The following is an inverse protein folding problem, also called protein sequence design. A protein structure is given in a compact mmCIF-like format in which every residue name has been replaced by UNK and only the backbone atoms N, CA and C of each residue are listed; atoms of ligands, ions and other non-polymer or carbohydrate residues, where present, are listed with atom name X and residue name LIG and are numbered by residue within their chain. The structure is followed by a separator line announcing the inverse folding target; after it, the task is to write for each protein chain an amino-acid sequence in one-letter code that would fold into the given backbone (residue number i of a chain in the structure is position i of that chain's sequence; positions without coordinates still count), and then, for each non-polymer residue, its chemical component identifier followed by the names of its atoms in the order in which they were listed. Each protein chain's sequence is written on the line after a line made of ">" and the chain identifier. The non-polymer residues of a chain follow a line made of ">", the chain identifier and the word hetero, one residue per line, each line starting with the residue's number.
data_IF_661096098893
#
_entry.id   IF_661096098893
#
_cell.length_a   1.000
_cell.length_b   1.000
_cell.length_c   1.000
_cell.angle_alpha   90.00
_cell.angle_beta   90.00
_cell.angle_gamma   90.00
#
_symmetry.space_group_name_H-M   'P 1'
#
loop_
_entity.id
_entity.type
_entity.pdbx_description
1 polymer ?
#
# COMPACT_ATOMS: atom_id res chain seq x y z
N UNK A 1 -3.49 -15.11 -24.53
CA UNK A 1 -2.74 -14.89 -23.39
C UNK A 1 -2.91 -13.36 -22.94
N UNK A 2 -3.96 -13.11 -21.87
CA UNK A 2 -4.59 -12.43 -21.42
C UNK A 2 -3.23 -11.43 -19.94
N UNK A 3 -3.26 -10.70 -20.24
CA UNK A 3 -2.01 -9.66 -19.35
C UNK A 3 -3.16 -9.48 -18.42
N UNK A 4 -2.80 -10.42 -17.20
CA UNK A 4 -3.04 -9.74 -15.53
C UNK A 4 -2.37 -8.56 -15.35
N UNK A 5 -2.76 -7.57 -15.39
CA UNK A 5 -2.36 -6.28 -14.78
C UNK A 5 -2.50 -6.70 -13.12
N UNK A 6 -1.30 -5.97 -12.71
CA UNK A 6 -1.56 -6.06 -10.96
C UNK A 6 -2.65 -4.98 -10.30
N UNK A 7 -3.51 -6.23 -9.91
CA UNK A 7 -4.63 -5.04 -9.07
C UNK A 7 -3.73 -4.52 -7.85
N UNK A 8 -3.60 -3.24 -8.02
CA UNK A 8 -3.54 -2.67 -6.02
C UNK A 8 -4.82 -2.53 -5.79
N UNK A 9 -4.46 -3.61 -4.62
CA UNK A 9 -6.07 -3.46 -3.81
C UNK A 9 -5.48 -2.17 -2.91
N UNK A 10 -6.08 -1.34 -3.05
CA UNK A 10 -7.13 -0.05 -2.64
C UNK A 10 -7.88 -0.34 -1.70
N UNK A 11 -7.78 -0.83 -0.30
CA UNK A 11 -8.43 -0.90 0.54
C UNK A 11 -9.44 0.49 0.83
N UNK A 12 -10.70 0.57 0.69
CA UNK A 12 -11.20 1.61 0.63
C UNK A 12 -12.05 1.52 1.56
N UNK A 13 -12.04 1.91 2.88
CA UNK A 13 -13.00 1.69 3.98
C UNK A 13 -13.14 3.13 3.94
N UNK A 14 -14.39 3.52 3.04
CA UNK A 14 -15.32 5.03 3.36
C UNK A 14 -16.79 4.11 3.12
N UNK A 15 -17.19 3.39 4.09
CA UNK A 15 -19.10 3.57 4.50
C UNK A 15 -19.37 4.96 5.33
N UNK A 16 -19.16 6.32 4.46
CA UNK A 16 -20.42 7.13 4.84
C UNK A 16 -21.40 7.19 4.18
N UNK A 17 -22.46 6.61 4.53
CA UNK A 17 -24.22 6.54 4.20
C UNK A 17 -24.67 8.72 4.84
N UNK A 18 -24.56 9.29 3.38
CA UNK A 18 -25.53 10.52 3.42
C UNK A 18 -27.01 10.24 3.10
N UNK A 19 -27.90 10.37 3.74
CA UNK A 19 -29.28 10.81 3.30
C UNK A 19 -29.18 12.23 2.79
N UNK A 20 -29.78 12.51 1.86
CA UNK A 20 -29.89 13.05 1.05
C UNK A 20 -31.43 13.72 1.22
N UNK A 21 -31.84 14.78 1.89
CA UNK A 21 -32.82 15.78 1.79
C UNK A 21 -32.83 17.06 1.34
N UNK A 22 -33.50 16.85 0.02
CA UNK A 22 -33.90 17.70 -0.32
C UNK A 22 -34.95 18.27 0.29
N UNK A 23 -34.70 20.25 -0.11
CA UNK A 23 -35.61 21.59 0.11
C UNK A 23 -34.81 22.59 -0.95
N UNK A 24 -35.35 22.82 -1.91
CA UNK A 24 -35.80 23.96 -2.80
C UNK A 24 -35.66 25.31 -2.57
N UNK A 25 -34.94 26.23 -2.52
CA UNK A 25 -35.09 28.24 -3.49
C UNK A 25 -34.30 28.55 -3.73
N UNK A 26 -34.24 29.05 -4.90
CA UNK A 26 -34.04 30.26 -5.24
C UNK A 26 -32.97 31.36 -4.92
N UNK A 27 -31.97 31.52 -5.74
CA UNK A 27 -30.74 32.88 -6.10
C UNK A 27 -30.44 34.05 -5.19
N UNK A 28 -28.97 33.69 -5.47
CA UNK A 28 -28.02 34.62 -4.94
C UNK A 28 -26.54 33.75 -6.09
N UNK A 29 -26.07 34.31 -6.23
CA UNK A 29 -24.43 34.27 -6.60
C UNK A 29 -23.33 34.23 -5.62
N UNK A 30 -23.04 33.46 -5.04
CA UNK A 30 -22.46 33.07 -3.91
C UNK A 30 -21.08 32.60 -4.93
N UNK A 31 -19.90 33.03 -4.18
CA UNK A 31 -18.56 33.51 -5.02
C UNK A 31 -18.17 31.66 -5.00
N UNK A 32 -17.98 31.21 -6.17
CA UNK A 32 -16.90 29.80 -5.82
C UNK A 32 -15.93 29.79 -5.28
N UNK A 33 -15.88 29.34 -3.98
CA UNK A 33 -14.77 29.28 -3.18
C UNK A 33 -14.19 27.64 -3.87
N UNK A 34 -13.39 27.35 -4.52
CA UNK A 34 -13.14 26.31 -4.90
C UNK A 34 -12.47 25.79 -3.57
N UNK A 35 -13.00 25.06 -2.08
CA UNK A 35 -12.35 24.05 -1.51
C UNK A 35 -11.57 22.95 -2.87
N UNK A 36 -10.60 23.39 -3.13
CA UNK A 36 -9.98 21.94 -3.48
C UNK A 36 -9.63 21.10 -2.30
N UNK A 37 -10.60 20.05 -2.39
CA UNK A 37 -10.30 18.89 -1.36
C UNK A 37 -9.71 17.95 -2.62
N UNK A 38 -8.23 18.54 -2.03
CA UNK A 38 -7.22 17.50 -2.65
C UNK A 38 -7.91 15.93 -2.48
N UNK A 39 -7.86 14.83 -3.22
CA UNK A 39 -8.14 13.71 -3.14
C UNK A 39 -6.94 13.01 -2.23
N UNK A 40 -7.00 12.03 -1.78
CA UNK A 40 -6.17 11.61 -0.61
C UNK A 40 -4.89 10.46 -1.89
N UNK A 41 -5.45 10.58 -2.80
CA UNK A 41 -4.39 9.94 -3.92
C UNK A 41 -3.62 11.11 -4.63
N UNK A 42 -4.55 12.62 -4.68
CA UNK A 42 -3.08 13.75 -5.21
C UNK A 42 -2.29 13.80 -3.69
N UNK A 43 -2.41 13.86 -2.59
CA UNK A 43 -2.24 14.09 -2.00
C UNK A 43 -0.44 12.75 -1.67
N UNK A 44 -0.85 11.54 -1.66
CA UNK A 44 0.11 10.78 -2.02
C UNK A 44 0.85 10.66 -3.32
N UNK A 45 0.58 10.92 -3.96
CA UNK A 45 1.33 11.50 -5.25
C UNK A 45 2.22 12.66 -4.92
N UNK A 46 1.51 13.98 -4.43
CA UNK A 46 2.58 15.03 -4.30
C UNK A 46 3.63 14.39 -3.01
N UNK A 47 3.59 13.56 -2.17
CA UNK A 47 4.16 13.03 -1.39
C UNK A 47 5.25 12.23 -2.08
N UNK A 48 5.20 11.43 -2.93
CA UNK A 48 6.00 10.63 -3.93
C UNK A 48 7.15 11.32 -4.66
N UNK A 49 6.55 12.19 -5.07
CA UNK A 49 7.29 12.95 -6.25
C UNK A 49 8.18 14.03 -5.36
N UNK A 50 7.82 14.32 -3.89
CA UNK A 50 9.16 14.42 -3.27
C UNK A 50 9.93 13.83 -2.88
N UNK A 51 9.92 12.51 -3.24
CA UNK A 51 10.84 11.48 -2.97
C UNK A 51 11.70 10.63 -4.08
N UNK A 52 12.48 11.65 -5.34
CA UNK A 52 13.67 11.17 -5.70
C UNK A 52 14.01 9.51 -5.98
N UNK A 53 14.11 8.74 -7.00
CA UNK A 53 14.63 7.44 -6.78
C UNK A 53 15.90 7.64 -6.39
N UNK A 54 16.84 6.96 -5.58
CA UNK A 54 18.06 7.09 -4.70
C UNK A 54 18.50 5.47 -5.79
N UNK A 55 19.70 6.46 -6.42
CA UNK A 55 21.21 5.71 -7.09
C UNK A 55 21.99 5.13 -5.67
N UNK A 56 22.35 3.93 -6.09
CA UNK A 56 23.46 3.36 -5.67
C UNK A 56 24.42 2.73 -6.63
N UNK A 57 25.43 2.54 -6.29
CA UNK A 57 26.38 1.65 -7.14
C UNK A 57 26.00 0.51 -7.09
N UNK A 58 26.36 -0.22 -8.43
CA UNK A 58 26.45 -1.36 -9.05
C UNK A 58 27.07 -2.35 -8.16
N UNK A 59 26.85 -3.58 -7.77
CA UNK A 59 27.03 -4.45 -7.29
C UNK A 59 27.17 -6.38 -7.72
N UNK A 60 28.03 -6.91 -7.68
CA UNK A 60 27.62 -8.26 -8.28
C UNK A 60 27.02 -9.36 -7.35
N UNK A 61 26.08 -8.48 -6.38
CA UNK A 61 24.57 -9.09 -5.76
C UNK A 61 23.75 -8.65 -6.39
N UNK A 62 23.38 -7.23 -7.09
CA UNK A 62 22.32 -6.84 -7.46
C UNK A 62 21.39 -7.58 -7.93
N UNK A 63 21.35 -8.89 -8.94
CA UNK A 63 20.80 -9.73 -9.42
C UNK A 63 20.23 -10.89 -8.31
N UNK A 64 20.44 -11.22 -7.37
CA UNK A 64 20.01 -11.76 -6.15
C UNK A 64 19.32 -11.28 -5.18
N UNK A 65 20.03 -9.89 -4.72
CA UNK A 65 18.61 -9.05 -4.19
C UNK A 65 17.52 -8.69 -5.08
N UNK A 66 17.33 -8.23 -6.36
CA UNK A 66 16.04 -8.39 -6.73
C UNK A 66 15.72 -9.35 -7.14
N UNK A 67 15.55 -10.25 -7.31
CA UNK A 67 15.03 -11.79 -7.13
C UNK A 67 14.36 -12.23 -6.26
N UNK A 68 14.65 -12.11 -4.50
CA UNK A 68 14.98 -12.14 -3.16
C UNK A 68 13.25 -11.05 -3.29
N UNK A 69 13.48 -10.03 -3.59
CA UNK A 69 12.81 -9.15 -3.29
C UNK A 69 11.08 -9.18 -4.41
N UNK A 70 11.65 -9.64 -5.21
CA UNK A 70 10.45 -10.13 -6.14
C UNK A 70 10.21 -11.13 -5.69
N UNK A 71 10.75 -12.02 -5.10
CA UNK A 71 9.79 -13.60 -4.69
C UNK A 71 8.85 -13.30 -3.28
N UNK A 72 9.57 -12.28 -2.55
CA UNK A 72 8.81 -11.03 -1.68
C UNK A 72 7.20 -11.17 -2.20
N UNK A 73 7.38 -10.55 -3.00
CA UNK A 73 6.33 -9.49 -3.66
C UNK A 73 5.01 -10.03 -3.91
N UNK A 74 5.84 -11.13 -5.00
CA UNK A 74 4.76 -12.44 -5.51
C UNK A 74 4.10 -13.52 -4.40
N UNK A 75 4.89 -13.71 -3.55
CA UNK A 75 4.30 -14.79 -2.64
C UNK A 75 3.52 -13.65 -1.46
N UNK A 76 3.59 -12.63 -0.97
CA UNK A 76 3.12 -11.59 -0.21
C UNK A 76 1.67 -11.67 -1.10
N UNK A 77 2.00 -11.09 -2.71
CA UNK A 77 0.50 -11.13 -2.82
C UNK A 77 -0.55 -12.61 -3.48
N UNK A 78 0.41 -13.30 -3.68
CA UNK A 78 -0.47 -15.09 -3.69
C UNK A 78 -1.61 -14.96 -2.40
N UNK A 79 -0.48 -14.71 -1.12
CA UNK A 79 -0.90 -14.64 0.40
C UNK A 79 -2.36 -13.91 0.69
N UNK A 80 -2.13 -12.61 -0.11
CA UNK A 80 -3.13 -11.75 0.58
C UNK A 80 -4.45 -11.86 -0.83
N UNK A 81 -4.30 -12.19 -2.07
CA UNK A 81 -5.06 -12.84 -3.23
C UNK A 81 -5.95 -14.39 -1.70
N UNK A 82 -5.26 -14.78 -1.58
CA UNK A 82 -5.75 -16.40 -0.74
C UNK A 82 -6.74 -15.52 0.25
N UNK A 83 -5.99 -14.86 1.06
CA UNK A 83 -6.78 -14.34 2.51
C UNK A 83 -7.76 -13.37 1.88
N UNK A 84 -8.12 -12.94 1.17
CA UNK A 84 -8.88 -11.98 0.56
C UNK A 84 -10.68 -12.56 -0.28
N UNK A 85 -9.81 -13.68 -0.71
CA UNK A 85 -11.02 -14.69 -1.37
C UNK A 85 -12.04 -15.52 -0.38
N UNK A 86 -11.27 -15.48 0.92
CA UNK A 86 -11.70 -16.09 1.92
C UNK A 86 -12.38 -15.33 2.82
N UNK A 87 -11.80 -14.21 2.77
CA UNK A 87 -13.09 -12.92 3.73
C UNK A 87 -14.36 -13.06 2.84
N UNK A 88 -14.00 -12.91 1.34
CA UNK A 88 -15.05 -12.51 0.42
C UNK A 88 -16.12 -13.26 0.71
N UNK A 89 -15.78 -14.93 0.73
CA UNK A 89 -16.91 -15.94 1.03
C UNK A 89 -17.44 -15.99 1.99
N UNK A 90 -16.62 -15.93 3.31
CA UNK A 90 -17.25 -15.76 4.50
C UNK A 90 -18.05 -14.39 4.37
N UNK A 91 -18.01 -13.26 4.03
CA UNK A 91 -19.05 -12.25 3.82
C UNK A 91 -20.12 -12.22 3.38
N UNK A 92 -20.26 -13.06 1.74
CA UNK A 92 -20.88 -13.55 0.88
C UNK A 92 -22.16 -14.78 2.17
N UNK A 93 -21.64 -15.85 2.32
CA UNK A 93 -22.08 -16.74 3.02
C UNK A 93 -22.92 -15.72 4.73
N UNK A 94 -22.66 -14.53 5.11
CA UNK A 94 -23.12 -13.74 6.53
C UNK A 94 -22.32 -14.56 7.23
N UNK A 95 -21.61 -14.97 7.48
CA UNK A 95 -20.56 -15.64 8.62
C UNK A 95 -18.79 -14.74 9.37
N UNK A 96 -18.95 -13.79 8.17
CA UNK A 96 -18.06 -12.86 8.59
C UNK A 96 -18.04 -11.94 9.56
N UNK A 97 -17.43 -12.15 10.42
CA UNK A 97 -16.89 -11.28 11.96
C UNK A 97 -16.47 -10.14 11.65
N UNK A 98 -16.51 -9.01 12.56
CA UNK A 98 -15.27 -8.06 12.22
C UNK A 98 -14.09 -8.32 12.71
N UNK A 99 -13.88 -9.13 14.15
CA UNK A 99 -13.15 -9.38 14.93
C UNK A 99 -12.06 -10.91 13.97
N UNK A 100 -13.04 -11.66 13.29
CA UNK A 100 -11.90 -12.42 12.69
C UNK A 100 -11.55 -11.76 11.18
N UNK A 101 -12.11 -10.99 10.67
CA UNK A 101 -11.78 -9.72 9.73
C UNK A 101 -10.62 -9.35 10.26
N UNK A 102 -10.40 -8.43 11.34
CA UNK A 102 -9.45 -7.73 11.62
C UNK A 102 -8.05 -8.62 12.08
N UNK A 103 -8.38 -9.54 12.92
CA UNK A 103 -7.34 -11.13 13.05
C UNK A 103 -6.49 -11.55 11.83
N UNK A 104 -7.35 -11.72 10.86
CA UNK A 104 -6.90 -12.18 9.66
C UNK A 104 -5.96 -11.16 9.16
N UNK A 105 -6.42 -9.90 8.93
CA UNK A 105 -5.39 -8.24 8.21
C UNK A 105 -4.17 -8.36 9.35
N UNK A 106 -4.42 -8.26 10.67
CA UNK A 106 -3.19 -8.54 11.07
C UNK A 106 -2.39 -9.70 11.31
N UNK A 107 -3.10 -10.99 10.87
CA UNK A 107 -1.91 -11.98 10.68
C UNK A 107 -1.36 -12.15 9.14
N UNK A 108 -1.71 -11.49 7.87
CA UNK A 108 -1.16 -10.83 7.01
C UNK A 108 0.10 -9.80 7.05
N UNK A 109 -0.43 -8.73 7.82
CA UNK A 109 0.88 -7.98 7.84
C UNK A 109 2.08 -8.27 8.69
N UNK A 110 1.28 -9.12 9.75
CA UNK A 110 3.11 -9.86 10.28
C UNK A 110 3.75 -10.96 9.26
N UNK A 111 2.80 -11.52 8.79
CA UNK A 111 3.46 -12.88 7.34
C UNK A 111 4.11 -11.72 6.74
N UNK A 112 4.06 -10.49 6.64
CA UNK A 112 4.79 -9.43 5.46
C UNK A 112 6.05 -9.01 5.98
N UNK A 113 5.56 -8.93 7.43
CA UNK A 113 7.01 -8.26 8.00
C UNK A 113 8.23 -9.34 8.23
N UNK A 114 7.69 -10.44 8.44
CA UNK A 114 8.28 -12.27 8.82
C UNK A 114 9.08 -12.32 7.74
N UNK A 115 8.19 -12.02 6.78
CA UNK A 115 8.94 -12.28 5.15
C UNK A 115 10.05 -11.53 4.84
N UNK A 116 9.76 -10.31 5.13
CA UNK A 116 10.80 -9.12 4.92
C UNK A 116 12.41 -9.53 5.96
N UNK A 117 11.71 -9.90 6.64
CA UNK A 117 12.92 -9.58 8.11
C UNK A 117 13.91 -11.17 7.34
N UNK A 118 13.35 -12.27 6.92
CA UNK A 118 14.26 -13.06 6.59
C UNK A 118 15.01 -13.13 5.22
N UNK A 119 14.59 -11.93 4.25
CA UNK A 119 15.31 -12.10 3.08
C UNK A 119 16.89 -11.91 3.47
N UNK A 120 17.74 -12.35 2.97
CA UNK A 120 19.31 -12.66 2.78
C UNK A 120 19.72 -10.95 2.11
N UNK A 121 19.46 -9.91 2.19
CA UNK A 121 20.08 -9.03 1.15
C UNK A 121 21.43 -8.79 1.29
N UNK A 122 22.00 -8.22 0.51
CA UNK A 122 23.53 -8.45 0.33
C UNK A 122 24.49 -7.02 0.00
N UNK A 123 23.49 -6.07 -0.65
CA UNK A 123 23.44 -5.16 -1.59
C UNK A 123 23.11 -3.70 -0.57
N UNK A 124 23.66 -2.35 -0.25
CA UNK A 124 22.73 -1.07 -0.18
C UNK A 124 20.98 -1.01 -0.29
N UNK A 125 21.26 -0.99 -1.57
CA UNK A 125 19.99 -0.80 -2.74
C UNK A 125 19.00 -2.07 -1.75
N UNK A 126 19.26 -3.34 -2.10
CA UNK A 126 18.22 -4.60 -1.04
C UNK A 126 17.52 -3.82 0.23
N UNK A 127 18.68 -3.65 0.80
CA UNK A 127 18.08 -2.98 2.29
C UNK A 127 17.24 -2.19 2.77
N UNK A 128 17.48 -1.13 1.23
CA UNK A 128 16.94 0.35 1.62
C UNK A 128 15.66 0.07 1.44
N UNK A 129 15.25 -0.68 0.43
CA UNK A 129 13.75 -1.06 -0.30
C UNK A 129 13.33 -2.07 0.84
N UNK A 130 14.14 -2.94 1.51
CA UNK A 130 13.80 -3.87 2.47
C UNK A 130 13.08 -2.97 3.38
N UNK A 131 14.21 -1.48 3.83
CA UNK A 131 13.44 -0.75 5.21
C UNK A 131 11.84 0.46 4.79
N UNK A 132 12.18 0.47 3.62
CA UNK A 132 10.50 1.09 3.37
C UNK A 132 9.76 0.24 3.14
N UNK A 133 9.49 -1.06 3.36
CA UNK A 133 8.78 -1.83 2.71
C UNK A 133 8.24 -2.40 4.32
N UNK A 134 9.62 -2.72 5.17
CA UNK A 134 9.47 -2.73 6.96
C UNK A 134 8.66 -1.90 7.75
N UNK A 135 8.91 -0.51 7.13
CA UNK A 135 8.72 0.69 7.43
C UNK A 135 7.30 0.44 7.27
N UNK A 136 6.53 0.36 6.20
CA UNK A 136 4.90 0.81 6.36
C UNK A 136 4.42 -0.42 7.01
N UNK A 137 4.72 -1.79 7.02
CA UNK A 137 3.89 -2.76 6.96
C UNK A 137 4.06 -2.49 8.92
N UNK A 138 5.27 -2.52 9.69
CA UNK A 138 4.94 -2.22 10.69
C UNK A 138 3.81 -0.62 11.12
N UNK A 139 3.75 -0.17 10.64
CA UNK A 139 3.16 1.54 11.04
C UNK A 139 1.36 0.71 10.34
N UNK A 140 1.07 -0.15 9.51
CA UNK A 140 0.02 -0.85 9.35
C UNK A 140 -0.24 -2.09 10.74
N UNK A 141 0.75 -2.54 10.85
CA UNK A 141 -0.10 -3.20 11.88
C UNK A 141 -0.24 -2.27 13.54
N UNK A 142 0.52 -1.39 13.47
CA UNK A 142 0.48 -0.13 14.34
C UNK A 142 -1.22 -0.15 14.21
N UNK A 143 -1.51 0.79 13.30
CA UNK A 143 -3.20 0.99 12.76
C UNK A 143 -4.16 0.48 13.38
N UNK A 144 -3.10 -1.23 12.67
CA UNK A 144 -4.84 -1.98 13.48
C UNK A 144 -5.54 -2.30 14.74
N UNK A 145 -3.99 -1.91 15.21
CA UNK A 145 -4.24 -2.28 17.08
C UNK A 145 -4.42 -1.15 17.54
N UNK A 146 -4.02 0.84 16.83
CA UNK A 146 -4.58 1.20 17.59
C UNK A 146 -5.40 2.34 16.87
N UNK A 147 -6.46 2.51 17.09
CA UNK A 147 -7.53 3.11 15.86
C UNK A 147 -7.66 4.34 15.80
N UNK A 148 -6.38 5.28 16.08
CA UNK A 148 -6.41 6.59 16.14
C UNK A 148 -5.52 6.58 14.41
N UNK A 149 -5.39 6.58 13.73
CA UNK A 149 -4.80 6.38 12.53
C UNK A 149 -5.17 8.07 12.19
N UNK A 150 -3.97 8.66 12.18
CA UNK A 150 -3.87 10.15 11.41
C UNK A 150 -3.87 10.21 9.86
N UNK A 151 -4.65 10.53 9.09
CA UNK A 151 -4.87 10.98 7.86
C UNK A 151 -3.30 11.26 6.74
N UNK A 152 -2.80 12.14 7.40
CA UNK A 152 -1.78 12.58 6.83
C UNK A 152 -0.34 11.32 7.08
N UNK A 153 -0.47 10.88 8.37
CA UNK A 153 0.35 9.51 8.48
C UNK A 153 0.40 8.48 7.43
N UNK A 154 -1.16 8.21 7.50
CA UNK A 154 -1.73 7.20 6.32
C UNK A 154 -0.92 7.46 4.68
N UNK A 155 -1.42 8.84 4.20
CA UNK A 155 -0.42 9.05 3.03
C UNK A 155 0.75 9.19 3.11
N UNK A 156 1.62 9.43 4.25
CA UNK A 156 2.94 9.63 3.88
C UNK A 156 3.17 8.00 4.13
N UNK A 157 2.48 6.94 4.99
CA UNK A 157 2.72 5.36 4.96
C UNK A 157 2.98 4.92 3.55
N UNK A 158 1.63 5.24 2.67
CA UNK A 158 1.46 4.65 1.75
C UNK A 158 2.32 5.30 0.53
N UNK A 159 3.00 6.44 0.72
CA UNK A 159 4.13 6.97 -0.68
C UNK A 159 5.19 6.29 -0.14
N UNK A 160 5.69 5.95 1.20
CA UNK A 160 6.59 5.06 1.42
C UNK A 160 6.69 3.89 1.07
N UNK A 161 5.90 3.10 0.76
CA UNK A 161 5.40 2.00 -0.05
C UNK A 161 6.01 1.91 -1.74
N UNK A 162 4.88 2.91 -1.68
CA UNK A 162 5.44 3.39 -3.50
C UNK A 162 6.57 3.19 -3.80
N UNK A 163 7.09 4.40 -3.01
CA UNK A 163 8.55 4.86 -3.22
C UNK A 163 9.44 3.33 -2.95
N UNK A 164 9.73 2.46 -2.38
CA UNK A 164 9.77 1.47 -2.53
C UNK A 164 9.46 0.28 -3.82
N UNK A 165 8.64 0.56 -4.11
CA UNK A 165 7.75 -0.03 -5.55
C UNK A 165 8.65 0.73 -7.01
N UNK A 166 8.55 1.63 -6.31
CA UNK A 166 9.27 2.72 -7.64
C UNK A 166 10.76 2.64 -8.10
N UNK A 167 11.38 2.49 -6.35
CA UNK A 167 13.25 2.12 -6.08
C UNK A 167 13.32 0.59 -6.76
N UNK A 168 13.04 -0.06 -6.81
CA UNK A 168 12.95 -1.44 -7.19
C UNK A 168 12.95 -1.92 -8.86
N UNK A 169 11.75 -0.64 -9.03
CA UNK A 169 11.24 -0.56 -10.39
C UNK A 169 12.42 -0.24 -11.36
N UNK A 170 13.03 0.82 -10.59
CA UNK A 170 14.02 1.60 -11.56
C UNK A 170 15.28 0.89 -11.39
N UNK A 171 15.86 0.30 -10.44
CA UNK A 171 16.70 -1.00 -10.08
C UNK A 171 16.81 -2.12 -10.90
N UNK A 172 15.75 -2.60 -11.62
CA UNK A 172 15.37 -3.70 -12.73
C UNK A 172 15.67 -2.89 -13.42
N UNK A 173 15.07 -1.85 -14.15
CA UNK A 173 15.45 -1.44 -15.38
C UNK A 173 17.08 -0.98 -15.99
N UNK A 174 17.88 -0.59 -14.54
CA UNK A 174 18.98 -0.49 -15.01
C UNK A 174 20.23 -1.60 -15.07
N UNK A 175 19.48 -3.01 -14.87
CA UNK A 175 20.30 -4.36 -15.07
C UNK A 175 20.13 -4.21 -16.46
N UNK A 176 19.19 -4.00 -17.17
CA UNK A 176 18.79 -4.70 -18.64
C UNK A 176 20.27 -3.69 -19.59
N UNK A 177 20.69 -2.88 -19.10
CA UNK A 177 21.62 -2.02 -19.93
C UNK A 177 22.73 -2.62 -19.36
#
# INVERSE_FOLDING_TARGET
>A
MLKKTPHIILMSLLSSSLLLTACKKADEPAKTEQHQTNSSTDQVMEKLNERPVKKFATTADDAHDIALLEDYDRRFTEMSDEMETELEKMHEAGTLTTEFEQKRTLDNVRSALTMLKDLDLKTEQGRYIQGLLYQYWENQEKHINDKQANKDEQVNQLADYLQAQNQLKYWKASQQH
#
